data_IF_666537069530
#
_entry.id   IF_666537069530
#
_cell.length_a   1.000
_cell.length_b   1.000
_cell.length_c   1.000
_cell.angle_alpha   90.00
_cell.angle_beta   90.00
_cell.angle_gamma   90.00
#
_symmetry.space_group_name_H-M   'P 1'
#
loop_
_entity.id
_entity.type
_entity.pdbx_description
1 polymer ?
#
# COMPACT_ATOMS: atom_id res chain seq x y z
N UNK A 1 45.48 36.73 -4.10
CA UNK A 1 45.24 35.28 -4.46
C UNK A 1 45.31 34.27 -3.57
N UNK A 2 46.04 33.93 -2.92
CA UNK A 2 46.49 32.68 -2.14
C UNK A 2 45.01 32.55 -0.76
N UNK A 3 44.96 33.72 -0.76
CA UNK A 3 43.59 33.79 0.40
C UNK A 3 41.94 33.50 0.00
N UNK A 4 41.96 33.62 -1.00
CA UNK A 4 40.43 33.91 -1.97
C UNK A 4 40.20 32.19 -2.58
N UNK A 5 41.63 31.53 -2.42
CA UNK A 5 41.77 30.30 -2.75
C UNK A 5 41.35 29.16 -1.36
N UNK A 6 42.03 29.45 -0.20
CA UNK A 6 41.29 29.11 1.00
C UNK A 6 40.20 28.83 0.99
N UNK A 7 39.55 30.64 0.97
CA UNK A 7 38.16 30.61 1.41
C UNK A 7 37.62 30.02 0.59
N UNK A 8 37.59 29.22 -0.51
CA UNK A 8 36.84 29.01 -1.73
C UNK A 8 36.76 27.36 -1.37
N UNK A 9 37.80 26.97 -0.64
CA UNK A 9 37.89 25.33 0.03
C UNK A 9 37.47 24.90 0.99
N UNK A 10 37.36 25.92 1.95
CA UNK A 10 36.63 26.30 3.26
C UNK A 10 35.20 26.23 2.85
N UNK A 11 34.97 27.28 2.00
CA UNK A 11 33.56 26.73 1.62
C UNK A 11 32.91 25.75 0.86
N UNK A 12 33.86 24.95 -0.28
CA UNK A 12 33.53 24.00 -0.34
C UNK A 12 33.34 22.82 0.34
N UNK A 13 34.32 22.82 1.56
CA UNK A 13 33.88 21.58 2.37
C UNK A 13 32.75 21.90 3.44
N UNK A 14 32.33 22.88 3.81
CA UNK A 14 31.40 23.27 4.87
C UNK A 14 30.13 22.96 4.06
N UNK A 15 30.52 22.71 2.36
CA UNK A 15 29.01 22.62 2.01
C UNK A 15 28.55 21.18 2.06
N UNK A 16 29.82 19.88 1.85
CA UNK A 16 29.75 18.94 1.95
C UNK A 16 29.07 18.11 3.07
N UNK A 17 29.05 18.89 4.23
CA UNK A 17 28.85 18.48 5.37
C UNK A 17 27.04 18.90 5.90
N UNK A 18 26.41 19.37 4.96
CA UNK A 18 25.13 19.96 4.90
C UNK A 18 23.95 19.06 4.41
N UNK A 19 24.56 17.99 3.63
CA UNK A 19 23.65 17.27 3.06
C UNK A 19 23.52 15.76 3.68
N UNK A 20 22.82 16.47 5.38
CA UNK A 20 21.84 15.31 6.75
C UNK A 20 20.32 15.09 5.63
N UNK A 21 21.18 13.84 4.87
CA UNK A 21 20.07 13.45 3.62
C UNK A 21 19.57 12.15 4.99
N UNK A 22 18.20 13.22 5.52
CA UNK A 22 17.17 11.83 6.14
C UNK A 22 16.62 10.72 5.59
N UNK A 23 18.11 9.70 5.74
CA UNK A 23 18.01 8.44 5.40
C UNK A 23 16.26 8.29 5.32
N UNK A 24 15.85 7.63 3.74
CA UNK A 24 14.81 7.22 3.09
C UNK A 24 14.57 5.98 4.07
N UNK A 25 13.40 5.91 4.09
CA UNK A 25 12.18 4.77 4.71
C UNK A 25 12.94 3.19 4.11
N UNK A 26 13.00 2.90 2.85
CA UNK A 26 13.95 1.98 2.33
C UNK A 26 15.35 1.99 3.34
N UNK A 27 16.14 2.88 3.12
CA UNK A 27 17.54 3.14 3.53
C UNK A 27 17.70 2.06 5.29
N UNK A 28 16.34 3.29 5.95
CA UNK A 28 16.37 2.70 7.60
C UNK A 28 15.85 0.81 7.34
N UNK A 29 15.06 0.09 6.24
CA UNK A 29 14.52 -0.85 6.67
C UNK A 29 15.73 -1.94 6.03
N UNK A 30 16.74 -1.41 5.19
CA UNK A 30 17.96 -2.15 4.43
C UNK A 30 18.95 -2.38 6.13
N UNK A 31 19.06 -1.34 6.43
CA UNK A 31 20.37 -1.62 7.69
C UNK A 31 19.83 -1.86 8.47
N UNK A 32 17.94 -2.30 9.33
CA UNK A 32 17.62 -3.18 10.00
C UNK A 32 17.55 -4.63 9.53
N UNK A 33 17.91 -4.86 8.30
CA UNK A 33 18.11 -6.23 7.31
C UNK A 33 19.53 -6.74 7.70
N UNK A 34 20.52 -6.08 7.45
CA UNK A 34 21.61 -5.72 7.65
C UNK A 34 22.07 -6.16 8.95
N UNK A 35 21.62 -5.66 10.07
CA UNK A 35 22.01 -5.68 11.45
C UNK A 35 21.61 -7.07 11.82
N UNK A 36 20.54 -7.61 11.23
CA UNK A 36 20.25 -9.24 11.94
C UNK A 36 21.25 -10.45 10.86
N UNK A 37 21.72 -9.65 9.75
CA UNK A 37 22.60 -10.53 8.87
C UNK A 37 24.31 -10.46 9.09
N UNK A 38 24.61 -9.23 9.87
CA UNK A 38 25.79 -8.44 10.35
C UNK A 38 26.85 -9.38 10.61
N UNK A 39 27.19 -11.16 10.55
CA UNK A 39 27.70 -12.44 10.65
C UNK A 39 27.67 -13.17 10.14
N UNK A 40 27.10 -13.21 8.87
CA UNK A 40 27.18 -13.79 7.85
C UNK A 40 27.99 -12.83 6.36
N UNK A 41 28.85 -14.19 5.57
CA UNK A 41 29.65 -13.74 4.30
C UNK A 41 28.51 -13.73 3.55
N UNK A 42 27.03 -13.41 3.35
CA UNK A 42 25.83 -13.42 2.22
C UNK A 42 25.89 -12.12 2.16
N UNK A 43 26.07 -12.08 1.21
CA UNK A 43 25.99 -10.42 0.48
C UNK A 43 24.21 -10.36 -0.43
N UNK A 44 23.23 -9.80 0.12
CA UNK A 44 21.80 -9.57 -0.33
C UNK A 44 22.01 -8.20 -1.42
N UNK A 45 21.65 -8.56 -2.36
CA UNK A 45 20.70 -7.79 -3.46
C UNK A 45 19.68 -7.03 -3.50
N UNK A 46 20.15 -5.65 -2.47
CA UNK A 46 18.95 -4.70 -1.87
C UNK A 46 19.10 -3.06 -3.55
N UNK A 47 19.97 -3.35 -3.96
CA UNK A 47 19.63 -2.71 -5.40
C UNK A 47 18.28 -3.28 -6.03
N UNK A 48 18.14 -4.47 -6.29
CA UNK A 48 17.06 -4.45 -6.83
C UNK A 48 15.56 -4.89 -6.29
N UNK A 49 15.66 -4.51 -4.57
CA UNK A 49 14.59 -4.62 -3.56
C UNK A 49 13.67 -3.58 -3.94
N UNK A 50 12.67 -3.80 -3.54
CA UNK A 50 10.95 -2.86 -3.73
C UNK A 50 10.73 -2.78 -2.12
N UNK A 51 10.24 -1.41 -1.99
CA UNK A 51 9.44 -1.03 -0.71
C UNK A 51 7.94 -0.86 -1.07
N UNK A 52 7.27 -1.72 -0.76
CA UNK A 52 5.82 -2.16 -1.06
C UNK A 52 4.83 -2.01 0.55
N UNK A 53 4.47 -1.24 0.53
CA UNK A 53 3.26 -1.13 1.74
C UNK A 53 2.29 -2.54 1.71
N UNK A 54 1.87 -2.57 2.77
CA UNK A 54 1.20 -3.60 2.76
C UNK A 54 -0.81 -2.94 3.60
N UNK A 55 -1.43 -3.49 3.28
CA UNK A 55 -3.05 -3.35 3.28
C UNK A 55 -3.96 -4.87 3.75
N UNK A 56 -4.44 -4.10 4.64
CA UNK A 56 -5.44 -5.28 5.31
C UNK A 56 -6.75 -5.45 4.22
N UNK A 57 -7.28 -4.48 3.24
CA UNK A 57 -7.56 -4.68 2.17
C UNK A 57 -7.17 -3.84 1.02
N UNK A 58 -6.74 -4.80 -0.06
CA UNK A 58 -6.50 -3.70 -0.97
C UNK A 58 -7.43 -2.35 -1.57
N UNK A 59 -6.51 -1.79 -1.47
CA UNK A 59 -6.90 0.29 -1.81
C UNK A 59 -7.83 -0.22 -3.22
N UNK A 60 -7.73 -0.91 -3.84
CA UNK A 60 -8.31 -1.34 -5.17
C UNK A 60 -9.64 -2.06 -4.81
N UNK A 61 -9.64 -2.71 -4.25
CA UNK A 61 -11.17 -3.67 -3.68
C UNK A 61 -11.50 -2.77 -2.68
N UNK A 62 -10.89 -1.88 -1.74
CA UNK A 62 -11.84 -0.76 -1.54
C UNK A 62 -12.70 0.24 -2.07
N UNK A 63 -11.94 0.81 -3.11
CA UNK A 63 -12.20 1.72 -4.45
C UNK A 63 -13.12 1.16 -4.99
N UNK A 64 -12.84 -0.03 -5.51
CA UNK A 64 -14.15 -0.80 -6.76
C UNK A 64 -15.36 -0.79 -6.01
N UNK A 65 -15.47 -1.49 -4.32
CA UNK A 65 -16.47 -1.15 -3.71
C UNK A 65 -17.76 -0.81 -3.75
N UNK A 66 -16.83 0.62 -3.14
CA UNK A 66 -17.29 1.97 -3.15
C UNK A 66 -18.20 2.75 -4.37
N UNK A 67 -17.36 2.36 -5.57
CA UNK A 67 -17.96 2.58 -6.63
C UNK A 67 -19.18 1.77 -7.52
N UNK A 68 -19.14 0.91 -6.96
CA UNK A 68 -20.13 -0.35 -7.21
C UNK A 68 -21.34 -0.32 -6.22
N UNK A 69 -20.94 0.07 -4.78
CA UNK A 69 -21.97 0.57 -4.17
C UNK A 69 -22.74 1.71 -4.59
N UNK A 70 -22.71 2.57 -5.24
CA UNK A 70 -23.13 3.69 -5.64
C UNK A 70 -23.65 3.72 -7.14
N UNK A 71 -22.94 2.70 -7.88
CA UNK A 71 -23.91 2.13 -8.85
C UNK A 71 -25.19 1.22 -8.70
N UNK A 72 -25.25 0.46 -8.03
CA UNK A 72 -26.62 0.29 -7.14
C UNK A 72 -27.63 0.79 -6.54
N UNK A 73 -27.26 2.12 -5.92
CA UNK A 73 -27.72 3.08 -5.31
C UNK A 73 -28.79 3.80 -6.65
N UNK A 74 -28.02 3.85 -7.53
CA UNK A 74 -28.72 4.47 -9.08
C UNK A 74 -29.97 3.41 -9.49
N UNK A 75 -29.42 2.46 -9.52
CA UNK A 75 -29.83 1.43 -10.06
C UNK A 75 -31.36 1.15 -9.33
N UNK A 76 -31.29 1.18 -7.73
CA UNK A 76 -32.14 0.55 -7.05
C UNK A 76 -33.34 2.17 -6.86
N UNK A 77 -32.59 3.25 -7.54
CA UNK A 77 -33.86 4.44 -7.34
C UNK A 77 -34.48 4.41 -8.46
N UNK A 78 -34.03 4.14 -9.83
CA UNK A 78 -34.71 3.42 -11.04
C UNK A 78 -36.11 2.76 -10.57
N UNK A 79 -35.13 1.48 -10.38
CA UNK A 79 -36.61 0.32 -10.29
C UNK A 79 -37.88 0.92 -9.11
N UNK A 80 -37.15 1.17 -7.89
CA UNK A 80 -38.24 2.20 -7.22
C UNK A 80 -39.12 2.52 -7.93
N UNK A 81 -38.88 4.00 -8.94
CA UNK A 81 -39.83 4.60 -9.90
C UNK A 81 -40.51 3.55 -10.76
N UNK A 82 -39.84 2.90 -11.26
CA UNK A 82 -40.78 1.69 -12.44
C UNK A 82 -41.63 1.17 -11.53
N UNK A 83 -41.37 0.29 -10.43
CA UNK A 83 -42.44 -0.18 -9.23
C UNK A 83 -43.51 0.16 -9.22
N UNK A 84 -43.70 1.79 -9.27
CA UNK A 84 -45.26 2.55 -8.83
C UNK A 84 -45.89 2.25 -10.39
N UNK A 85 -45.65 1.80 -11.21
CA UNK A 85 -46.27 2.06 -12.62
C UNK A 85 -46.34 0.41 -13.49
N UNK A 86 -46.26 -0.63 -12.73
CA UNK A 86 -46.01 -1.95 -13.09
C UNK A 86 -47.12 -2.51 -12.67
N UNK A 87 -48.01 -3.38 -13.35
CA UNK A 87 -48.90 -4.26 -12.65
C UNK A 87 -48.14 -5.44 -11.55
N UNK A 88 -49.46 -5.90 -10.99
CA UNK A 88 -48.77 -6.66 -9.47
C UNK A 88 -48.18 -7.81 -9.74
N UNK A 89 -48.17 -8.77 -11.03
CA UNK A 89 -46.46 -9.68 -11.46
C UNK A 89 -45.46 -9.18 -11.58
N UNK A 90 -45.42 -8.09 -12.49
CA UNK A 90 -44.24 -7.23 -12.88
C UNK A 90 -43.90 -6.80 -11.73
N UNK A 91 -44.63 -6.12 -10.93
CA UNK A 91 -44.29 -5.23 -9.51
C UNK A 91 -43.44 -6.05 -8.46
N UNK A 92 -44.27 -7.31 -8.18
CA UNK A 92 -43.47 -8.71 -7.37
C UNK A 92 -42.33 -9.43 -7.73
N UNK A 93 -42.24 -9.34 -9.42
CA UNK A 93 -40.61 -9.51 -9.92
C UNK A 93 -39.64 -8.77 -9.88
N UNK A 94 -39.85 -7.48 -9.86
CA UNK A 94 -38.88 -6.38 -9.37
C UNK A 94 -38.79 -6.14 -8.46
N UNK A 95 -39.85 -6.19 -7.07
CA UNK A 95 -39.62 -6.20 -5.48
C UNK A 95 -38.23 -7.39 -5.47
N UNK A 96 -38.40 -8.79 -5.77
CA UNK A 96 -37.50 -9.94 -5.67
C UNK A 96 -35.98 -8.90 -6.04
N UNK A 97 -36.10 -8.75 -7.23
CA UNK A 97 -35.00 -7.96 -7.87
C UNK A 97 -34.00 -6.81 -7.00
N UNK A 98 -34.98 -6.09 -6.63
CA UNK A 98 -34.72 -4.94 -5.53
C UNK A 98 -33.93 -5.16 -3.84
N UNK A 99 -34.87 -6.82 -3.95
CA UNK A 99 -34.02 -7.00 -2.73
C UNK A 99 -33.14 -7.56 -2.88
N UNK A 100 -32.88 -7.82 -3.83
CA UNK A 100 -31.04 -9.10 -3.81
C UNK A 100 -30.20 -7.98 -4.02
N UNK A 101 -31.08 -6.67 -4.90
CA UNK A 101 -29.78 -5.82 -5.06
C UNK A 101 -28.81 -5.02 -3.81
N UNK A 102 -30.41 -4.54 -3.07
CA UNK A 102 -30.26 -4.32 -1.68
C UNK A 102 -29.59 -4.77 -0.84
N UNK A 103 -29.47 -6.18 -0.59
CA UNK A 103 -28.70 -6.83 -0.01
C UNK A 103 -27.28 -7.19 -0.38
N UNK A 104 -27.06 -7.04 -2.04
CA UNK A 104 -25.37 -7.14 -2.10
C UNK A 104 -25.05 -5.30 -1.69
N UNK A 105 -25.89 -4.40 -1.57
CA UNK A 105 -25.06 -3.33 -1.64
C UNK A 105 -24.99 -3.34 0.00
N UNK A 106 -25.84 -3.58 0.91
CA UNK A 106 -25.20 -4.24 2.45
C UNK A 106 -24.09 -4.56 2.61
N UNK A 107 -23.57 -6.13 1.65
CA UNK A 107 -22.38 -6.37 2.16
C UNK A 107 -21.39 -5.52 1.38
N UNK A 108 -21.64 -4.33 0.84
CA UNK A 108 -20.32 -3.77 0.22
C UNK A 108 -20.79 -2.31 0.94
N UNK A 109 -21.57 -2.31 1.79
CA UNK A 109 -21.56 -1.28 2.58
C UNK A 109 -20.46 -1.67 4.16
N UNK A 110 -20.66 -2.97 4.37
CA UNK A 110 -19.74 -3.49 5.25
C UNK A 110 -18.19 -3.41 4.88
N UNK A 111 -17.88 -3.60 3.43
CA UNK A 111 -16.41 -3.77 3.25
C UNK A 111 -15.84 -2.03 3.13
N UNK A 112 -16.80 -1.56 2.42
CA UNK A 112 -16.16 -0.31 2.57
C UNK A 112 -15.68 0.55 3.88
N UNK A 113 -16.74 0.13 5.10
CA UNK A 113 -16.45 0.66 6.70
C UNK A 113 -14.97 -0.14 6.81
N UNK A 114 -14.65 -0.90 6.48
CA UNK A 114 -13.24 -1.67 6.53
C UNK A 114 -12.37 -0.45 6.33
N UNK A 115 -11.93 0.55 6.16
CA UNK A 115 -10.76 1.33 5.68
C UNK A 115 -9.61 0.36 5.88
N UNK A 116 -9.13 0.54 4.16
CA UNK A 116 -7.68 0.25 4.68
C UNK A 116 -6.53 0.69 5.38
N UNK A 117 -6.37 -0.21 6.36
CA UNK A 117 -5.59 -0.04 7.77
C UNK A 117 -3.88 -0.07 6.71
N UNK A 118 -2.76 0.97 6.84
CA UNK A 118 -1.15 0.71 6.69
C UNK A 118 -1.06 -0.14 8.10
N UNK A 119 -0.34 -1.12 7.87
CA UNK A 119 0.08 -2.20 8.80
C UNK A 119 1.24 -1.72 8.93
N UNK A 120 2.33 -2.16 7.93
CA UNK A 120 3.57 -1.67 7.81
C UNK A 120 3.95 -1.83 6.43
N UNK A 121 5.61 -1.79 6.01
CA UNK A 121 6.11 -2.29 5.02
C UNK A 121 6.40 -3.40 4.83
N UNK A 122 6.56 -3.94 3.26
CA UNK A 122 7.30 -5.18 2.74
C UNK A 122 8.24 -4.43 1.85
N UNK A 123 9.45 -5.75 2.19
CA UNK A 123 10.68 -5.75 1.23
C UNK A 123 10.76 -6.67 0.41
N UNK A 124 10.22 -6.55 -0.56
CA UNK A 124 9.89 -7.62 -1.88
C UNK A 124 11.62 -7.37 -2.42
N UNK A 125 11.83 -8.61 -3.38
CA UNK A 125 12.90 -8.67 -4.46
C UNK A 125 14.11 -8.90 -3.45
N UNK A 126 14.87 -9.11 -2.36
CA UNK A 126 15.87 -9.84 -1.94
C UNK A 126 16.29 -10.92 -2.54
N UNK A 127 17.47 -10.59 -3.08
CA UNK A 127 18.12 -12.01 -2.94
C UNK A 127 19.37 -12.26 -2.47
N UNK A 128 19.99 -13.32 -2.35
CA UNK A 128 21.10 -13.62 -1.97
C UNK A 128 21.83 -13.82 -3.26
N UNK A 129 23.21 -13.61 -3.62
CA UNK A 129 24.11 -13.44 -4.31
C UNK A 129 24.27 -15.13 -4.67
N UNK A 130 24.25 -15.89 -3.52
CA UNK A 130 24.51 -16.94 -4.33
C UNK A 130 23.43 -17.89 -5.20
N UNK A 131 24.11 -19.43 -6.01
CA UNK A 131 23.95 -19.93 -7.33
C UNK A 131 22.38 -20.15 -7.39
N UNK A 132 21.42 -20.04 -5.81
CA UNK A 132 20.46 -20.86 -5.74
C UNK A 132 19.68 -19.50 -5.60
N UNK A 133 18.94 -19.06 -6.23
CA UNK A 133 17.86 -17.69 -6.68
C UNK A 133 16.49 -17.79 -5.88
N UNK A 134 16.20 -17.95 -5.05
CA UNK A 134 14.98 -17.65 -4.11
C UNK A 134 14.85 -16.23 -3.44
N UNK A 135 13.48 -15.77 -3.93
CA UNK A 135 13.84 -14.18 -3.30
C UNK A 135 13.42 -14.36 -1.83
N UNK A 136 13.87 -13.57 -1.36
CA UNK A 136 13.74 -13.41 0.16
C UNK A 136 12.16 -12.20 0.87
N UNK A 137 11.33 -12.25 1.36
CA UNK A 137 10.61 -11.19 1.59
C UNK A 137 10.96 -10.61 3.31
N UNK A 138 11.09 -9.48 3.75
CA UNK A 138 10.75 -9.29 5.14
C UNK A 138 9.81 -8.15 4.90
N UNK A 139 8.77 -7.83 6.25
CA UNK A 139 7.93 -7.40 6.74
C UNK A 139 8.33 -7.02 8.08
N UNK A 140 7.59 -5.16 7.96
CA UNK A 140 7.96 -4.10 9.10
C UNK A 140 6.60 -3.28 8.99
N UNK A 141 6.52 -2.78 10.65
CA UNK A 141 5.16 -2.79 11.60
C UNK A 141 5.31 -0.57 10.96
N UNK A 142 4.23 -0.20 11.19
CA UNK A 142 4.15 1.39 10.95
C UNK A 142 4.95 1.80 11.65
N UNK A 143 6.44 1.17 12.33
CA UNK A 143 7.54 2.29 13.07
C UNK A 143 8.92 2.06 12.10
N UNK A 144 8.99 1.77 11.59
CA UNK A 144 10.76 0.54 11.38
C UNK A 144 11.45 0.52 12.46
N UNK A 145 10.71 -0.56 13.73
CA UNK A 145 11.50 -1.22 14.91
C UNK A 145 11.07 -2.21 15.28
N UNK A 146 10.30 -3.34 14.20
CA UNK A 146 10.44 -4.52 14.21
C UNK A 146 10.11 -5.22 13.27
N UNK A 147 11.07 -6.47 12.65
CA UNK A 147 10.54 -7.57 11.81
C UNK A 147 9.41 -8.06 12.97
N UNK A 148 8.80 -8.38 11.73
CA UNK A 148 7.64 -9.88 11.78
C UNK A 148 7.50 -10.72 11.49
N UNK A 149 7.86 -11.54 12.33
CA UNK A 149 7.55 -13.03 12.05
C UNK A 149 6.69 -14.02 11.07
#
# INVERSE_FOLDING_TARGET
MRNHINLFVLAVTVTLLFSCAKKSDKDRAIELVESKYKTSDQKLDFENAKLDSLYNIYPQAHADSIKKGNELDSTLAVLESEIEHLDQEESDSVGIISAKLTKERYSLLEVAKLKPQFIGWKLSNVKIESDKSESLIFNFDKGITKIVE
#
